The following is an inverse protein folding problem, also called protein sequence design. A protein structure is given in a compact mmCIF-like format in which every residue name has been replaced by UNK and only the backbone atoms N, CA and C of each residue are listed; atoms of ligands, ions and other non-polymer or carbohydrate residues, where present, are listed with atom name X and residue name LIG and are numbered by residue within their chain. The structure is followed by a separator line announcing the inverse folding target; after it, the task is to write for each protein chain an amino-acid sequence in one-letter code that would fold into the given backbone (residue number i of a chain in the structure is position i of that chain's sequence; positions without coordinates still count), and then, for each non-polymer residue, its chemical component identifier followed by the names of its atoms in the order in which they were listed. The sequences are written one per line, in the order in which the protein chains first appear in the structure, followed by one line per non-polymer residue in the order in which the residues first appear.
data_IF_450843698913
#
_entry.id   IF_450843698913
#
_cell.length_a   1.000
_cell.length_b   1.000
_cell.length_c   1.000
_cell.angle_alpha   90.00
_cell.angle_beta   90.00
_cell.angle_gamma   90.00
#
_symmetry.space_group_name_H-M   'P 1'
#
loop_
_entity.id
_entity.type
_entity.pdbx_description
1 polymer ?
#
# COMPACT_ATOMS: atom_id res chain seq x y z
N UNK A 1 11.47 3.70 -7.96
CA UNK A 1 10.59 4.43 -9.00
C UNK A 1 9.22 3.58 -9.31
N UNK A 2 9.15 2.69 -10.20
CA UNK A 2 8.20 1.98 -10.47
C UNK A 2 7.39 1.50 -9.60
N UNK A 3 7.93 0.79 -8.33
CA UNK A 3 7.66 0.10 -7.41
C UNK A 3 6.80 1.08 -6.48
N UNK A 4 7.62 2.25 -6.31
CA UNK A 4 7.05 3.32 -5.73
C UNK A 4 5.60 3.95 -6.30
N UNK A 5 5.27 4.02 -7.25
CA UNK A 5 3.90 3.81 -8.13
C UNK A 5 2.62 3.30 -7.81
N UNK A 6 3.33 1.95 -8.31
CA UNK A 6 2.23 0.68 -7.30
C UNK A 6 1.76 0.84 -6.59
N UNK A 7 2.52 1.13 -4.69
CA UNK A 7 2.51 1.65 -4.30
C UNK A 7 1.65 2.62 -3.84
N UNK A 8 1.44 3.82 -4.62
CA UNK A 8 0.71 4.70 -4.31
C UNK A 8 -0.81 4.44 -4.86
N UNK A 9 -0.49 3.75 -6.11
CA UNK A 9 -2.02 3.06 -6.51
C UNK A 9 -2.99 2.10 -5.78
N UNK A 10 -2.24 1.43 -5.20
CA UNK A 10 -3.01 0.23 -4.29
C UNK A 10 -3.44 1.52 -2.89
N UNK A 11 -2.48 2.37 -2.51
CA UNK A 11 -3.07 3.30 -1.05
C UNK A 11 -4.26 4.31 -1.44
N UNK A 12 -4.11 4.52 -2.62
CA UNK A 12 -5.58 5.54 -3.12
C UNK A 12 -6.79 4.20 -3.19
N UNK A 13 -5.93 3.00 -4.16
CA UNK A 13 -7.31 2.19 -4.22
C UNK A 13 -8.12 1.30 -2.84
N UNK A 14 -7.31 1.36 -1.71
CA UNK A 14 -7.65 1.02 -0.49
C UNK A 14 -8.35 1.96 -0.15
N UNK A 15 -8.71 2.86 -0.23
CA UNK A 15 -9.49 4.16 0.40
C UNK A 15 -10.77 4.53 -0.36
N UNK A 16 -11.01 3.94 -1.52
CA UNK A 16 -11.92 3.56 -2.50
C UNK A 16 -12.73 2.33 -1.76
N UNK A 17 -13.83 3.24 -0.88
CA UNK A 17 -14.78 1.75 -0.36
C UNK A 17 -15.17 1.01 -1.46
N UNK A 18 -15.66 1.34 -2.43
CA UNK A 18 -16.26 0.86 -3.64
C UNK A 18 -15.54 -0.14 -4.69
N UNK A 19 -14.13 -0.02 -4.25
CA UNK A 19 -13.05 -1.23 -4.88
C UNK A 19 -12.82 -2.58 -4.23
N UNK A 20 -13.43 -3.43 -5.09
CA UNK A 20 -12.94 -4.93 -4.76
C UNK A 20 -11.70 -5.19 -5.19
N UNK A 21 -10.55 -5.69 -4.23
CA UNK A 21 -9.76 -5.66 -4.18
C UNK A 21 -9.44 -7.38 -5.00
N UNK A 22 -10.36 -8.29 -5.19
CA UNK A 22 -10.38 -9.47 -5.62
C UNK A 22 -10.74 -9.32 -7.51
N UNK A 23 -11.44 -8.50 -7.24
CA UNK A 23 -11.70 -8.36 -9.62
C UNK A 23 -10.32 -7.77 -10.14
N UNK A 24 -9.76 -8.15 -11.27
CA UNK A 24 -9.07 -7.95 -11.76
C UNK A 24 -9.81 -6.48 -12.67
N UNK A 25 -9.11 -5.69 -12.72
CA UNK A 25 -7.41 -5.50 -12.68
C UNK A 25 -7.24 -5.74 -11.53
N UNK A 26 -7.71 -4.95 -10.84
CA UNK A 26 -7.10 -4.66 -8.99
C UNK A 26 -6.32 -5.40 -8.20
N UNK A 27 -7.38 -7.19 -8.29
CA UNK A 27 -5.99 -7.95 -7.93
C UNK A 27 -4.74 -8.35 -8.18
N UNK A 28 -4.15 -7.40 -9.21
CA UNK A 28 -2.91 -8.37 -9.60
C UNK A 28 -2.30 -6.48 -9.03
N UNK A 29 -2.35 -5.79 -8.34
CA UNK A 29 -2.00 -4.42 -7.86
C UNK A 29 -1.62 -5.09 -6.37
N UNK A 30 -2.81 -5.10 -5.65
CA UNK A 30 -3.01 -6.06 -4.42
C UNK A 30 -2.12 -7.09 -3.94
N UNK A 31 -2.23 -8.42 -5.05
CA UNK A 31 -1.15 -9.49 -5.22
C UNK A 31 0.57 -9.01 -4.86
N UNK A 32 0.41 -8.22 -5.94
CA UNK A 32 2.38 -8.24 -5.83
C UNK A 32 2.52 -6.77 -4.67
N UNK A 33 1.83 -6.14 -4.02
CA UNK A 33 2.02 -5.30 -2.92
C UNK A 33 1.76 -5.87 -1.78
N UNK A 34 1.09 -7.15 -1.57
CA UNK A 34 0.92 -7.44 -0.35
C UNK A 34 1.73 -7.90 0.72
N UNK A 35 2.78 -8.73 -0.08
CA UNK A 35 4.19 -8.94 0.71
C UNK A 35 4.80 -8.09 1.27
N UNK A 36 4.63 -6.66 0.79
CA UNK A 36 5.12 -5.85 1.20
C UNK A 36 3.92 -4.67 2.75
N UNK A 37 3.16 -4.49 1.99
CA UNK A 37 2.26 -3.48 2.91
C UNK A 37 1.92 -4.59 4.00
N UNK A 38 1.78 -6.06 3.84
CA UNK A 38 1.57 -7.01 4.60
C UNK A 38 2.37 -6.59 6.55
N UNK A 39 3.55 -6.79 5.70
CA UNK A 39 4.44 -6.07 6.95
C UNK A 39 4.03 -4.62 7.85
N UNK A 40 3.92 -4.10 7.41
CA UNK A 40 2.74 -2.46 7.73
C UNK A 40 2.28 -3.15 8.41
N UNK A 41 0.91 -3.78 7.80
CA UNK A 41 -0.24 -4.39 8.43
C UNK A 41 -0.45 -4.84 9.88
N UNK A 42 0.67 -5.83 9.84
CA UNK A 42 1.17 -6.38 10.95
C UNK A 42 1.33 -5.61 12.24
N UNK A 43 2.14 -4.41 12.22
CA UNK A 43 3.10 -3.78 12.77
C UNK A 43 2.27 -2.56 13.04
N UNK A 44 1.40 -2.16 12.40
CA UNK A 44 0.18 -1.00 12.16
C UNK A 44 -1.13 -1.22 12.66
N UNK A 45 -2.09 -0.74 13.55
CA UNK A 45 -3.63 -1.11 13.75
C UNK A 45 -4.24 -0.22 13.08
N UNK A 46 -5.22 -0.91 12.47
CA UNK A 46 -5.96 -0.05 12.16
C UNK A 46 -6.42 1.05 12.62
N UNK A 47 -6.73 2.62 12.13
CA UNK A 47 -7.08 3.76 13.12
C UNK A 47 -8.08 4.03 12.68
N UNK A 48 -9.44 4.08 13.49
CA UNK A 48 -10.66 4.41 12.97
C UNK A 48 -11.58 3.34 12.00
N UNK A 49 -10.68 2.17 11.91
CA UNK A 49 -11.82 1.65 10.91
C UNK A 49 -10.80 1.86 9.35
N UNK A 50 -9.19 3.12 9.67
CA UNK A 50 -9.07 3.63 8.48
C UNK A 50 -7.69 2.41 8.71
N UNK A 51 -7.06 1.95 7.29
CA UNK A 51 -5.69 1.00 6.98
C UNK A 51 -5.16 2.56 6.86
N UNK A 52 -4.07 2.75 8.04
CA UNK A 52 -2.79 3.52 7.58
C UNK A 52 -1.65 2.80 7.06
N UNK A 53 -1.74 1.37 7.05
CA UNK A 53 -0.90 0.44 6.26
C UNK A 53 -0.18 1.25 5.75
N UNK A 54 -1.01 1.52 4.29
CA UNK A 54 -0.79 1.61 3.24
C UNK A 54 0.18 3.14 2.62
N UNK A 55 -0.27 4.01 3.65
CA UNK A 55 0.81 5.59 4.06
C UNK A 55 1.90 5.40 4.72
N UNK A 56 1.88 4.14 5.57
CA UNK A 56 3.26 3.93 6.22
C UNK A 56 4.39 3.75 5.12
N UNK A 57 3.94 2.44 4.66
CA UNK A 57 4.11 1.73 3.66
C UNK A 57 4.92 2.61 2.62
N UNK A 58 4.10 3.87 1.69
CA UNK A 58 4.66 4.54 1.22
C UNK A 58 5.69 5.31 1.53
N UNK A 59 5.24 6.27 2.66
CA UNK A 59 6.20 7.04 3.31
C UNK A 59 8.31 6.18 4.19
N UNK A 60 7.71 4.90 4.35
CA UNK A 60 9.21 4.33 4.35
C UNK A 60 9.77 4.22 3.08
N UNK A 61 9.13 4.03 2.21
CA UNK A 61 9.54 3.93 0.42
C UNK A 61 10.15 5.57 0.15
N UNK A 62 9.33 6.25 0.99
CA UNK A 62 10.26 7.92 0.23
C UNK A 62 11.30 7.81 1.41
N UNK A 63 11.50 7.41 2.19
CA UNK A 63 12.71 7.49 3.23
C UNK A 63 13.96 6.65 2.45
N UNK A 64 13.67 5.65 2.39
CA UNK A 64 14.57 5.12 1.27
C UNK A 64 14.71 5.19 0.33
N UNK A 65 14.01 5.79 -0.59
CA UNK A 65 14.43 6.62 -1.73
C UNK A 65 15.18 7.64 -1.73
N UNK A 66 14.93 8.52 -0.50
CA UNK A 66 16.35 9.32 -0.22
C UNK A 66 17.90 8.93 0.23
N UNK A 67 17.12 8.14 1.52
CA UNK A 67 18.54 7.60 2.00
C UNK A 67 19.37 6.82 0.93
N UNK A 68 19.26 6.42 -0.12
CA UNK A 68 20.03 5.64 -1.12
C UNK A 68 20.39 6.61 -2.23
N UNK A 69 19.32 7.98 -2.06
CA UNK A 69 20.53 8.78 -3.19
C UNK A 69 21.04 9.73 -2.76
#
# INVERSE_FOLDING_TARGET
RIYKFIIYIRCLLEWLPQINPHLVPFVYVFTYTNSYVQFFHKNIPSVYGIDLSGVFSWLFLEMLENVLS
#
